data_IF_369435672222
#
_entry.id   IF_369435672222
#
_cell.length_a   1.000
_cell.length_b   1.000
_cell.length_c   1.000
_cell.angle_alpha   90.00
_cell.angle_beta   90.00
_cell.angle_gamma   90.00
#
_symmetry.space_group_name_H-M   'P 1'
#
loop_
_entity.id
_entity.type
_entity.pdbx_description
1 polymer ?
#
# COMPACT_ATOMS: atom_id res chain seq x y z
N UNK A 1 -13.28 -16.38 1.20
CA UNK A 1 -12.83 -16.20 2.17
C UNK A 1 -11.82 -16.71 2.58
N UNK A 2 -10.78 -16.21 3.86
CA UNK A 2 -9.78 -16.58 4.40
C UNK A 2 -9.54 -18.14 5.04
N UNK A 3 -9.24 -18.88 4.96
CA UNK A 3 -9.16 -20.20 5.29
C UNK A 3 -8.27 -20.05 6.24
N UNK A 4 -7.46 -18.64 6.84
CA UNK A 4 -6.66 -18.48 8.44
C UNK A 4 -7.97 -18.64 9.12
N UNK A 5 -7.58 -18.70 10.05
CA UNK A 5 -8.00 -18.32 11.61
C UNK A 5 -7.90 -16.84 11.87
N UNK A 6 -8.77 -16.02 12.76
CA UNK A 6 -9.45 -14.92 13.28
C UNK A 6 -7.75 -14.62 13.55
N UNK A 7 -6.89 -15.03 14.92
CA UNK A 7 -6.13 -14.80 15.55
C UNK A 7 -4.74 -14.93 14.68
N UNK A 8 -4.91 -15.35 13.58
CA UNK A 8 -3.58 -15.21 12.55
C UNK A 8 -4.09 -13.93 11.27
N UNK A 9 -5.05 -13.52 11.23
CA UNK A 9 -5.65 -12.61 10.43
C UNK A 9 -5.00 -11.26 11.24
N UNK A 10 -5.72 -11.03 12.69
CA UNK A 10 -5.04 -9.93 13.10
C UNK A 10 -3.95 -9.42 13.27
N UNK A 11 -3.17 -10.41 13.12
CA UNK A 11 -1.47 -10.31 12.87
C UNK A 11 -0.99 -10.55 11.67
N UNK A 12 -1.86 -10.54 10.54
CA UNK A 12 -1.26 -10.69 8.93
C UNK A 12 -2.06 -10.15 7.93
N UNK A 13 -3.53 -10.44 8.11
CA UNK A 13 -4.24 -9.50 6.91
C UNK A 13 -4.19 -8.52 6.89
N UNK A 14 -3.91 -8.22 5.11
CA UNK A 14 -3.35 -6.60 5.02
C UNK A 14 -2.31 -6.02 4.97
N UNK A 15 -0.74 -6.58 4.87
CA UNK A 15 0.33 -6.38 4.80
C UNK A 15 0.75 -7.83 4.59
N UNK A 16 1.72 -7.23 3.83
CA UNK A 16 2.61 -8.51 3.08
C UNK A 16 3.99 -7.60 3.42
N UNK A 17 5.26 -8.47 3.53
CA UNK A 17 6.73 -7.49 3.33
C UNK A 17 6.81 -6.88 2.49
N UNK A 18 7.36 -5.56 3.01
CA UNK A 18 8.00 -5.09 2.00
C UNK A 18 9.00 -4.95 1.05
N UNK A 19 8.19 -5.07 -0.25
CA UNK A 19 8.71 -5.24 -1.82
C UNK A 19 10.40 -4.64 -2.07
N UNK A 20 10.68 -3.64 -1.62
CA UNK A 20 11.90 -3.08 -1.96
C UNK A 20 12.81 -3.76 -0.73
N UNK A 21 12.72 -3.59 0.91
CA UNK A 21 13.73 -4.43 1.41
C UNK A 21 13.74 -5.55 1.97
N UNK A 22 12.43 -6.24 2.10
CA UNK A 22 12.13 -7.36 2.33
C UNK A 22 11.44 -7.43 3.79
N UNK A 23 11.26 -6.46 4.62
CA UNK A 23 11.25 -6.10 5.94
C UNK A 23 9.95 -6.50 6.27
N UNK A 24 9.88 -7.43 7.46
CA UNK A 24 8.28 -7.82 8.01
C UNK A 24 7.56 -6.98 8.72
N UNK A 25 7.93 -6.04 9.29
CA UNK A 25 7.59 -4.81 9.73
C UNK A 25 7.16 -3.89 8.89
N UNK A 26 5.60 -3.62 9.10
CA UNK A 26 5.15 -2.56 8.27
C UNK A 26 5.94 -1.17 8.10
N UNK A 27 6.37 -0.45 7.07
CA UNK A 27 7.13 0.52 7.07
C UNK A 27 6.08 1.52 7.61
N UNK A 28 6.96 2.93 8.33
CA UNK A 28 6.28 4.03 8.84
C UNK A 28 6.57 4.91 7.88
N UNK A 29 5.84 5.60 6.58
CA UNK A 29 5.80 6.40 5.72
C UNK A 29 5.06 7.67 6.37
N UNK A 30 5.93 8.25 7.01
CA UNK A 30 5.97 9.66 7.69
C UNK A 30 6.46 10.65 6.49
N UNK A 31 5.23 10.57 5.78
CA UNK A 31 5.47 11.24 4.52
C UNK A 31 4.17 12.66 4.40
N UNK A 32 4.65 13.68 4.08
CA UNK A 32 3.29 14.71 3.36
C UNK A 32 2.58 14.33 1.87
N UNK A 33 3.24 13.90 0.89
CA UNK A 33 3.36 13.45 -0.35
C UNK A 33 3.80 11.78 -0.74
N UNK A 34 3.60 12.05 -2.34
CA UNK A 34 4.26 11.29 -3.39
C UNK A 34 4.47 11.49 -4.42
N UNK A 35 5.62 11.38 -5.03
CA UNK A 35 6.32 11.52 -6.70
C UNK A 35 4.91 10.78 -7.23
N UNK A 36 4.52 11.55 -8.14
CA UNK A 36 3.73 10.95 -9.76
C UNK A 36 4.97 10.55 -10.85
N UNK A 37 4.81 9.32 -11.06
CA UNK A 37 5.53 8.66 -12.35
C UNK A 37 5.57 9.68 -13.53
N UNK A 38 4.91 10.01 -14.13
CA UNK A 38 4.21 11.38 -14.91
C UNK A 38 3.08 12.25 -14.75
N UNK A 39 2.34 13.32 -15.55
CA UNK A 39 1.56 13.78 -15.56
C UNK A 39 0.13 13.49 -15.66
N UNK A 40 0.35 11.91 -16.04
CA UNK A 40 -0.84 11.27 -16.85
C UNK A 40 -1.29 10.46 -15.44
N UNK A 41 -0.24 9.46 -15.04
CA UNK A 41 -0.42 9.05 -13.22
C UNK A 41 -0.67 10.01 -12.97
N UNK A 42 -1.04 11.58 -12.65
CA UNK A 42 -1.32 12.11 -11.33
C UNK A 42 -2.83 12.27 -12.16
N UNK A 43 -3.27 12.43 -13.33
CA UNK A 43 -4.48 12.70 -13.49
C UNK A 43 -5.02 11.48 -13.44
N UNK A 44 -4.84 10.54 -13.11
CA UNK A 44 -5.46 9.24 -12.96
C UNK A 44 -5.83 9.11 -11.62
N UNK A 45 -4.82 9.06 -10.97
CA UNK A 45 -5.35 9.00 -9.50
C UNK A 45 -5.96 10.06 -8.97
N UNK A 46 -6.08 11.72 -9.33
CA UNK A 46 -6.89 12.70 -9.06
C UNK A 46 -8.80 12.19 -9.71
N UNK A 47 -8.69 11.45 -10.94
CA UNK A 47 -9.91 10.98 -11.64
C UNK A 47 -10.45 9.53 -10.90
N UNK A 48 -9.89 9.18 -9.79
CA UNK A 48 -9.95 7.82 -9.61
C UNK A 48 -10.21 6.55 -10.20
N UNK A 49 -9.69 7.06 -11.57
CA UNK A 49 -9.20 5.91 -12.63
C UNK A 49 -8.30 5.12 -12.44
N UNK A 50 -7.27 5.48 -11.67
CA UNK A 50 -6.02 4.19 -11.13
C UNK A 50 -6.35 4.40 -9.28
N UNK A 51 -6.11 3.78 -8.82
CA UNK A 51 -6.12 4.01 -7.00
C UNK A 51 -4.68 3.98 -6.62
N UNK A 52 -4.43 5.02 -5.43
CA UNK A 52 -2.81 5.15 -5.09
C UNK A 52 -3.03 6.36 -4.38
N UNK A 53 -1.72 6.68 -3.80
CA UNK A 53 -1.38 7.95 -2.90
C UNK A 53 -1.13 8.46 -4.00
N UNK A 54 -1.25 10.21 -3.13
CA UNK A 54 -1.29 11.45 -3.96
C UNK A 54 -0.05 12.29 -2.47
#
# INVERSE_FOLDING_TARGET
MSNYKYETLQLHAGQEPDPSTNARAVPIYQTTSYNFDDSEHAADLFALKKFGNI
#
